data_IF_112052131506
#
_entry.id   IF_112052131506
#
_cell.length_a   1.000
_cell.length_b   1.000
_cell.length_c   1.000
_cell.angle_alpha   90.00
_cell.angle_beta   90.00
_cell.angle_gamma   90.00
#
_symmetry.space_group_name_H-M   'P 1'
#
loop_
_entity.id
_entity.type
_entity.pdbx_description
1 polymer ?
#
# COMPACT_ATOMS: atom_id res chain seq x y z
N UNK A 1 -7.80 -5.68 15.15
CA UNK A 1 -6.70 -4.85 15.72
C UNK A 1 -5.86 -4.40 14.25
N UNK A 2 -5.98 -5.29 13.39
CA UNK A 2 -5.55 -4.93 11.96
C UNK A 2 -6.55 -3.82 11.02
N UNK A 3 -8.00 -3.68 11.44
CA UNK A 3 -8.82 -3.24 11.54
C UNK A 3 -8.62 -1.49 11.52
N UNK A 4 -8.00 -1.11 12.22
CA UNK A 4 -7.35 0.29 12.96
C UNK A 4 -6.70 0.54 11.62
N UNK A 5 -6.29 0.20 10.94
CA UNK A 5 -5.02 0.73 9.49
C UNK A 5 -5.55 0.94 8.63
N UNK A 6 -6.55 -0.07 8.09
CA UNK A 6 -7.28 -0.17 6.67
C UNK A 6 -8.75 0.02 6.65
N UNK A 7 -8.93 0.51 7.95
CA UNK A 7 -10.67 0.89 8.08
C UNK A 7 -11.25 2.35 8.09
N UNK A 8 -11.99 2.90 7.83
CA UNK A 8 -12.28 4.49 8.20
C UNK A 8 -11.58 5.45 8.77
N UNK A 9 -11.22 4.83 9.41
CA UNK A 9 -9.67 5.82 10.14
C UNK A 9 -8.73 5.88 9.31
N UNK A 10 -8.24 5.30 8.29
CA UNK A 10 -7.32 5.70 8.05
C UNK A 10 -6.81 6.74 7.72
N UNK A 11 -5.30 7.03 7.57
CA UNK A 11 -5.05 8.31 7.90
C UNK A 11 -5.23 8.91 6.14
N UNK A 12 -5.55 8.32 4.91
CA UNK A 12 -5.88 9.19 4.12
C UNK A 12 -7.07 9.20 3.76
N UNK A 13 -8.45 9.32 5.13
CA UNK A 13 -9.52 9.64 4.39
C UNK A 13 -9.73 10.87 4.94
N UNK A 14 -9.11 11.86 5.62
CA UNK A 14 -8.79 12.94 5.42
C UNK A 14 -7.61 13.78 5.48
N UNK A 15 -6.96 13.18 4.32
CA UNK A 15 -5.49 13.97 3.13
C UNK A 15 -6.32 14.65 2.01
N UNK A 16 -6.52 15.65 2.24
CA UNK A 16 -6.37 16.57 0.91
C UNK A 16 -6.28 15.75 -0.33
N UNK A 17 -6.60 15.62 -1.62
CA UNK A 17 -6.41 15.38 -2.62
C UNK A 17 -5.04 15.63 -2.79
N UNK A 18 -4.70 17.04 -3.18
CA UNK A 18 -3.61 17.53 -3.37
C UNK A 18 -2.49 16.93 -3.12
N UNK A 19 -2.69 16.97 -1.48
CA UNK A 19 -1.36 16.13 -0.85
C UNK A 19 -0.94 14.93 -1.22
N UNK A 20 -2.33 13.90 -1.08
CA UNK A 20 -1.88 12.70 -2.01
C UNK A 20 -1.47 12.83 -2.88
N UNK A 21 -1.61 13.45 -4.19
CA UNK A 21 -0.85 13.70 -5.68
C UNK A 21 0.49 13.87 -5.44
N UNK A 22 0.67 14.99 -4.42
CA UNK A 22 1.93 15.54 -4.34
C UNK A 22 2.94 14.66 -3.64
N UNK A 23 2.37 13.75 -2.90
CA UNK A 23 3.55 12.32 -2.39
C UNK A 23 3.30 11.55 -3.18
N UNK A 24 2.30 11.02 -3.34
CA UNK A 24 2.41 10.06 -4.77
C UNK A 24 3.52 10.12 -5.83
N UNK A 25 3.19 11.41 -6.16
CA UNK A 25 4.55 11.91 -7.20
C UNK A 25 5.87 11.72 -6.46
N UNK A 26 6.13 12.04 -5.58
CA UNK A 26 7.62 12.13 -5.00
C UNK A 26 7.93 10.72 -4.73
N UNK A 27 6.84 9.90 -4.48
CA UNK A 27 6.85 8.28 -3.62
C UNK A 27 7.60 7.40 -5.52
N UNK A 28 6.54 7.87 -6.16
CA UNK A 28 6.86 7.32 -7.41
C UNK A 28 8.60 7.54 -8.26
N UNK A 29 9.08 9.00 -7.81
CA UNK A 29 10.41 9.57 -8.22
C UNK A 29 11.39 8.39 -7.73
N UNK A 30 11.24 8.59 -6.21
CA UNK A 30 11.93 7.71 -5.61
C UNK A 30 12.05 6.80 -5.79
N UNK A 31 10.84 6.02 -5.87
CA UNK A 31 10.49 4.16 -6.38
C UNK A 31 11.68 4.14 -7.96
N UNK A 32 11.53 4.95 -8.46
CA UNK A 32 12.25 5.01 -9.58
C UNK A 32 13.90 5.07 -9.85
N UNK A 33 14.67 5.41 -8.62
CA UNK A 33 15.83 5.87 -8.22
C UNK A 33 16.48 4.35 -7.97
N UNK A 34 17.87 4.15 -8.79
CA UNK A 34 18.52 2.92 -8.95
C UNK A 34 19.54 2.46 -7.34
N UNK A 35 19.59 3.50 -6.88
CA UNK A 35 19.91 3.48 -5.13
C UNK A 35 19.14 2.80 -3.99
N UNK A 36 17.36 3.08 -4.48
CA UNK A 36 16.33 3.28 -3.86
C UNK A 36 15.80 1.55 -3.75
N UNK A 37 16.04 0.94 -5.27
CA UNK A 37 15.79 0.01 -6.07
C UNK A 37 16.86 -0.83 -5.60
N UNK A 38 17.85 -0.85 -5.35
CA UNK A 38 18.80 -1.58 -4.86
C UNK A 38 18.95 -2.01 -3.45
N UNK A 39 18.50 -1.07 -2.69
CA UNK A 39 18.41 -1.12 -1.34
C UNK A 39 17.20 -1.94 -0.75
N UNK A 40 16.31 -1.62 -1.00
CA UNK A 40 15.20 -2.30 -1.12
C UNK A 40 14.75 -3.80 -1.71
N UNK A 41 15.59 -4.07 -3.02
CA UNK A 41 15.81 -5.58 -3.39
C UNK A 41 16.71 -6.37 -2.16
N UNK A 42 17.92 -5.95 -1.75
CA UNK A 42 18.32 -5.77 -0.87
C UNK A 42 18.06 -6.54 1.05
N UNK A 43 16.61 -6.31 1.06
CA UNK A 43 16.17 -6.54 1.92
C UNK A 43 14.89 -7.38 1.22
N UNK A 44 14.71 -7.99 0.22
CA UNK A 44 13.86 -9.45 -0.51
C UNK A 44 12.74 -8.22 -1.18
N UNK A 45 12.47 -7.18 -1.29
CA UNK A 45 11.50 -6.54 -1.25
C UNK A 45 11.55 -5.67 -3.04
N UNK A 46 10.59 -5.51 -3.35
CA UNK A 46 10.79 -5.01 -5.03
C UNK A 46 10.08 -3.18 -5.43
N UNK A 47 10.56 -2.37 -5.63
CA UNK A 47 10.16 -0.48 -5.36
C UNK A 47 9.15 -0.94 -7.13
N UNK A 48 7.59 -0.43 -6.25
CA UNK A 48 6.86 -0.45 -7.45
C UNK A 48 6.36 1.36 -7.17
N UNK A 49 6.47 2.15 -9.13
CA UNK A 49 5.79 3.29 -8.54
C UNK A 49 4.42 3.24 -9.18
N UNK A 50 3.54 3.18 -8.05
CA UNK A 50 2.26 2.89 -8.65
C UNK A 50 1.48 4.52 -8.03
N UNK A 51 0.13 4.44 -8.88
CA UNK A 51 -0.62 5.51 -8.33
C UNK A 51 -1.42 5.63 -6.77
N UNK A 52 -1.92 6.51 -6.29
CA UNK A 52 -3.15 6.47 -5.18
C UNK A 52 -4.19 5.08 -5.89
N UNK A 53 -4.41 5.39 -6.90
CA UNK A 53 -5.66 4.45 -6.93
C UNK A 53 -5.27 2.92 -7.20
N UNK A 54 -3.95 2.76 -8.17
CA UNK A 54 -3.69 1.27 -8.09
C UNK A 54 -3.28 0.67 -6.71
N UNK A 55 -2.55 1.95 -5.63
CA UNK A 55 -2.70 1.36 -4.02
C UNK A 55 -3.74 0.88 -3.40
N UNK A 56 -4.78 1.73 -3.72
CA UNK A 56 -6.55 1.57 -3.21
C UNK A 56 -6.98 0.28 -3.71
N UNK A 57 -6.47 -0.51 -4.99
CA UNK A 57 -7.17 -1.48 -5.82
C UNK A 57 -6.41 -2.80 -5.05
N UNK A 58 -5.02 -2.60 -4.52
CA UNK A 58 -3.87 -3.52 -4.57
C UNK A 58 -4.57 -4.14 -2.83
N UNK A 59 -4.73 -2.63 -2.28
CA UNK A 59 -5.42 -3.06 -0.55
C UNK A 59 -6.82 -4.28 -0.70
N UNK A 60 -7.47 -3.67 -1.52
CA UNK A 60 -8.67 -4.38 -1.56
C UNK A 60 -8.40 -5.21 -2.09
N UNK A 61 -7.64 -5.64 -2.53
CA UNK A 61 -7.41 -7.40 -3.59
C UNK A 61 -6.76 -7.90 -2.04
N UNK A 62 -5.62 -7.50 -1.79
CA UNK A 62 -5.43 -8.35 -0.33
C UNK A 62 -6.17 -8.48 0.27
N UNK A 63 -6.88 -7.39 0.96
CA UNK A 63 -8.02 -7.47 2.31
C UNK A 63 -8.88 -8.82 1.88
N UNK A 64 -9.39 -8.93 0.50
CA UNK A 64 -10.61 -9.72 0.54
C UNK A 64 -9.64 -11.37 0.08
N UNK A 65 -8.87 -11.28 -0.69
CA UNK A 65 -7.55 -12.63 -0.70
C UNK A 65 -7.56 -13.19 1.14
N UNK A 66 -6.95 -12.60 1.77
CA UNK A 66 -6.64 -12.75 3.08
C UNK A 66 -7.95 -12.96 3.80
N UNK A 67 -8.85 -12.12 3.72
CA UNK A 67 -9.92 -12.69 4.69
C UNK A 67 -10.61 -14.38 4.20
N UNK A 68 -10.84 -14.34 2.35
CA UNK A 68 -10.87 -15.56 2.63
C UNK A 68 -10.21 -16.91 3.38
N UNK A 69 -8.63 -16.39 3.06
CA UNK A 69 -7.61 -17.48 3.66
C UNK A 69 -7.89 -18.01 5.43
N UNK A 70 -8.02 -16.60 5.84
CA UNK A 70 -8.49 -16.55 7.66
C UNK A 70 -9.71 -17.44 7.83
N UNK A 71 -11.03 -17.15 6.95
CA UNK A 71 -12.09 -18.07 7.14
C UNK A 71 -11.38 -19.73 6.78
N UNK A 72 -11.31 -19.48 5.56
CA UNK A 72 -10.54 -21.10 5.14
C UNK A 72 -9.69 -21.98 6.16
N UNK A 73 -8.83 -21.13 6.98
CA UNK A 73 -8.11 -21.73 8.06
C UNK A 73 -8.57 -21.84 9.44
N UNK A 74 -9.63 -21.60 9.87
CA UNK A 74 -10.62 -21.35 10.96
C UNK A 74 -9.68 -20.92 12.18
N UNK A 75 -9.37 -19.55 11.46
CA UNK A 75 -8.47 -18.68 12.50
C UNK A 75 -10.03 -17.92 13.44
N UNK A 76 -10.56 -18.02 13.77
CA UNK A 76 -11.29 -17.15 14.58
C UNK A 76 -10.72 -16.30 15.76
#
# INVERSE_FOLDING_TARGET
MLDLLWGPNSALIHTPEAIVERLSHAMQEIARMPEVRTQLASQGAEAVASTPAETDALVRREVNKWSEVASSAKLD
#
